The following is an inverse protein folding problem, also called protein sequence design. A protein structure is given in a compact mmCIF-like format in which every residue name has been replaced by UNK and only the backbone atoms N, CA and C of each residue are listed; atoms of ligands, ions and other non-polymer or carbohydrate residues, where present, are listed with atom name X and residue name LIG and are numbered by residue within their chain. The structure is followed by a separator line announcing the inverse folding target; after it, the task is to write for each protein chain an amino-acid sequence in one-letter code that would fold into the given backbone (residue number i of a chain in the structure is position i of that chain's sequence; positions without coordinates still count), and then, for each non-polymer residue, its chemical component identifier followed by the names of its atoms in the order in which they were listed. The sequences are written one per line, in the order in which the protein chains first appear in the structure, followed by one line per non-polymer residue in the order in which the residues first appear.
data_IF_837667610254
#
_entry.id   IF_837667610254
#
_cell.length_a   1.000
_cell.length_b   1.000
_cell.length_c   1.000
_cell.angle_alpha   90.00
_cell.angle_beta   90.00
_cell.angle_gamma   90.00
#
_symmetry.space_group_name_H-M   'P 1'
#
loop_
_entity.id
_entity.type
_entity.pdbx_description
1 polymer ?
#
# COMPACT_ATOMS: atom_id res chain seq x y z
N UNK A 1 13.06 -15.48 29.34
CA UNK A 1 12.05 -16.47 27.79
C UNK A 1 11.71 -15.61 26.78
N UNK A 2 11.46 -15.76 25.92
CA UNK A 2 11.60 -14.96 24.88
C UNK A 2 10.59 -14.55 24.17
N UNK A 3 9.63 -13.14 25.23
CA UNK A 3 8.36 -12.54 24.75
C UNK A 3 7.83 -12.86 23.40
N UNK A 4 7.33 -13.30 23.04
CA UNK A 4 6.67 -13.81 21.70
C UNK A 4 6.45 -12.45 21.27
N UNK A 5 6.45 -11.65 20.25
CA UNK A 5 6.57 -10.30 20.17
C UNK A 5 5.05 -10.62 18.42
N UNK A 6 4.88 -11.94 18.43
CA UNK A 6 3.53 -11.92 17.76
C UNK A 6 2.31 -11.27 17.93
N UNK A 7 1.97 -11.30 19.41
CA UNK A 7 0.72 -10.28 19.88
C UNK A 7 0.61 -8.65 19.40
N UNK A 8 1.55 -8.40 18.71
CA UNK A 8 1.62 -6.92 18.51
C UNK A 8 2.03 -6.99 16.84
N UNK A 9 1.84 -7.89 15.54
CA UNK A 9 1.62 -7.54 14.45
C UNK A 9 -0.12 -7.16 14.35
N UNK A 10 -0.08 -5.27 13.77
CA UNK A 10 -1.59 -5.41 13.45
C UNK A 10 -1.51 -5.84 12.29
N UNK A 11 -3.62 -6.70 12.61
CA UNK A 11 -4.26 -7.44 11.82
C UNK A 11 -4.29 -6.78 10.23
N UNK A 12 -3.70 -7.07 9.08
CA UNK A 12 -3.87 -6.32 8.01
C UNK A 12 -6.02 -6.44 7.68
N UNK A 13 -6.53 -5.22 8.00
CA UNK A 13 -7.60 -5.50 7.86
C UNK A 13 -8.46 -5.63 6.67
N UNK A 14 -9.55 -6.50 7.06
CA UNK A 14 -10.15 -6.98 5.70
C UNK A 14 -11.32 -5.92 4.98
N UNK A 15 -11.55 -5.87 3.88
CA UNK A 15 -13.12 -5.05 3.14
C UNK A 15 -14.01 -6.00 3.52
N UNK A 16 -15.28 -5.46 4.30
CA UNK A 16 -16.53 -5.74 4.55
C UNK A 16 -17.55 -5.34 4.08
N UNK A 17 -17.24 -4.47 3.10
CA UNK A 17 -18.58 -3.78 2.24
C UNK A 17 -18.63 -2.39 3.27
N UNK A 18 -18.03 -2.03 4.18
CA UNK A 18 -17.85 -0.59 5.20
C UNK A 18 -16.50 0.48 4.94
N UNK A 19 -16.71 0.90 3.71
CA UNK A 19 -15.37 1.53 2.91
C UNK A 19 -14.80 2.36 4.23
N UNK A 20 -15.19 3.75 4.90
CA UNK A 20 -15.24 4.22 5.75
C UNK A 20 -14.37 3.97 6.91
N UNK A 21 -15.06 2.57 7.54
CA UNK A 21 -14.30 1.88 8.38
C UNK A 21 -13.08 1.44 8.25
N UNK A 22 -13.10 0.33 7.06
CA UNK A 22 -11.89 0.00 6.29
C UNK A 22 -10.61 0.89 6.29
N UNK A 23 -11.46 2.28 5.59
CA UNK A 23 -10.23 3.25 4.72
C UNK A 23 -9.03 3.73 6.03
N UNK A 24 -10.24 3.90 7.27
CA UNK A 24 -9.45 4.25 8.70
C UNK A 24 -8.96 3.71 9.23
N UNK A 25 -8.73 1.63 9.24
CA UNK A 25 -7.63 1.01 9.59
C UNK A 25 -6.40 1.10 8.54
N UNK A 26 -6.96 0.48 7.34
CA UNK A 26 -5.81 1.03 6.37
C UNK A 26 -4.77 2.45 6.20
N UNK A 27 -5.41 2.96 6.64
CA UNK A 27 -4.74 4.19 7.10
C UNK A 27 -4.01 4.40 7.85
N UNK A 28 -4.15 3.94 8.97
CA UNK A 28 -3.55 3.85 10.27
C UNK A 28 -2.68 2.72 9.97
N UNK A 29 -3.03 1.66 9.38
CA UNK A 29 -1.52 0.62 9.13
C UNK A 29 -0.61 1.26 8.30
N UNK A 30 -0.93 1.69 7.23
CA UNK A 30 -0.19 2.20 6.02
C UNK A 30 1.14 3.54 6.80
N UNK A 31 -0.11 4.28 7.20
CA UNK A 31 0.82 5.53 8.71
C UNK A 31 1.76 4.95 9.38
N UNK A 32 1.60 4.37 10.38
CA UNK A 32 2.39 3.26 11.28
C UNK A 32 3.48 2.66 10.91
N UNK A 33 3.66 2.63 9.07
CA UNK A 33 4.62 1.50 8.57
C UNK A 33 5.36 2.94 7.55
N UNK A 34 5.18 4.06 7.65
CA UNK A 34 5.69 5.05 6.97
C UNK A 34 5.33 4.91 5.28
N UNK A 35 4.26 4.15 4.82
CA UNK A 35 4.10 4.11 3.74
C UNK A 35 2.62 4.87 2.93
N UNK A 36 2.11 5.74 3.59
CA UNK A 36 1.05 6.93 3.52
C UNK A 36 1.17 7.23 2.33
N UNK A 37 2.94 7.61 2.21
CA UNK A 37 3.01 8.94 0.90
C UNK A 37 2.73 8.19 -0.49
N UNK A 38 2.58 7.12 -0.24
CA UNK A 38 2.21 6.23 -1.91
C UNK A 38 1.11 6.61 -2.13
N UNK A 39 0.33 6.29 -1.46
CA UNK A 39 -1.23 6.04 -1.63
C UNK A 39 -1.91 8.19 -1.51
N UNK A 40 -0.98 8.94 -1.12
CA UNK A 40 -1.17 10.47 -1.09
C UNK A 40 -0.47 10.94 -2.70
N UNK A 41 0.75 10.60 -2.82
CA UNK A 41 1.67 10.99 -3.21
C UNK A 41 1.77 10.38 -5.13
N UNK A 42 2.09 9.04 -4.69
CA UNK A 42 2.36 8.31 -5.82
C UNK A 42 3.94 7.66 -5.54
N UNK A 43 3.92 6.76 -6.64
CA UNK A 43 5.18 5.94 -7.04
C UNK A 43 5.95 7.56 -7.69
N UNK A 44 7.39 7.56 -6.59
CA UNK A 44 8.40 8.30 -7.34
C UNK A 44 8.50 7.85 -8.59
N UNK A 45 8.74 8.20 -9.61
CA UNK A 45 9.37 8.29 -11.10
C UNK A 45 10.73 9.16 -11.13
N UNK A 46 12.15 7.84 -11.66
CA UNK A 46 13.00 8.89 -11.90
C UNK A 46 12.59 9.71 -13.41
N UNK A 47 13.28 10.47 -13.69
CA UNK A 47 13.50 11.56 -14.81
C UNK A 47 14.47 10.91 -15.79
N UNK A 48 13.77 11.02 -17.16
CA UNK A 48 14.50 10.53 -18.40
C UNK A 48 15.91 10.46 -17.79
N UNK A 49 16.92 12.20 -17.69
CA UNK A 49 18.11 12.05 -17.29
C UNK A 49 18.40 11.75 -16.19
N UNK A 50 17.95 10.80 -15.48
CA UNK A 50 18.04 10.77 -13.75
C UNK A 50 19.60 10.26 -13.54
N UNK A 51 19.75 10.77 -12.10
CA UNK A 51 21.25 10.48 -11.98
C UNK A 51 21.42 8.93 -11.06
N UNK A 52 22.46 8.40 -10.76
CA UNK A 52 22.47 6.92 -10.41
C UNK A 52 21.19 7.22 -8.70
N UNK A 53 21.67 8.37 -7.72
CA UNK A 53 21.00 8.27 -6.69
C UNK A 53 19.20 8.54 -7.00
N UNK A 54 18.72 9.84 -8.14
CA UNK A 54 17.59 9.72 -8.30
C UNK A 54 16.82 8.64 -8.87
N UNK A 55 17.59 7.49 -9.92
CA UNK A 55 17.38 5.97 -10.02
C UNK A 55 17.02 5.04 -8.65
N UNK A 56 17.70 4.96 -7.96
CA UNK A 56 17.81 4.32 -6.34
C UNK A 56 16.88 4.97 -5.71
N UNK A 57 16.47 6.21 -5.44
CA UNK A 57 15.27 6.46 -4.92
C UNK A 57 14.04 6.12 -5.70
N UNK A 58 13.89 6.45 -7.19
CA UNK A 58 12.58 6.02 -8.01
C UNK A 58 12.70 4.16 -7.71
N UNK A 59 13.41 3.26 -7.43
CA UNK A 59 13.17 1.89 -7.36
C UNK A 59 13.47 1.35 -6.01
N UNK A 60 13.67 2.20 -4.94
CA UNK A 60 13.18 2.06 -3.71
C UNK A 60 11.56 1.98 -3.67
N UNK A 61 10.93 3.39 -4.21
CA UNK A 61 9.69 3.60 -4.21
C UNK A 61 8.63 2.68 -4.78
N UNK A 62 9.23 2.27 -6.23
CA UNK A 62 8.49 0.81 -6.12
C UNK A 62 8.87 0.08 -5.64
N UNK A 63 9.77 -0.64 -5.17
CA UNK A 63 9.98 -1.56 -3.94
C UNK A 63 8.93 -1.29 -2.72
N UNK A 64 8.67 0.03 -2.27
CA UNK A 64 7.95 0.01 -1.06
C UNK A 64 5.97 -0.13 -1.70
N UNK A 65 6.21 0.50 -2.72
CA UNK A 65 4.65 0.40 -3.54
C UNK A 65 4.19 -0.95 -3.59
N UNK A 66 5.22 -2.05 -3.73
CA UNK A 66 4.64 -3.55 -4.14
C UNK A 66 4.54 -3.87 -2.35
N UNK A 67 4.98 -3.50 -1.47
CA UNK A 67 4.53 -3.82 -0.17
C UNK A 67 3.57 -3.75 -0.03
N UNK A 68 2.92 -1.91 -0.38
CA UNK A 68 1.87 -1.39 0.07
C UNK A 68 0.67 -2.44 -0.85
N UNK A 69 0.85 -2.47 -1.93
CA UNK A 69 -0.18 -3.25 -2.98
C UNK A 69 -0.22 -4.97 -2.41
N UNK A 70 0.59 -5.50 -1.93
CA UNK A 70 0.43 -6.89 -0.45
C UNK A 70 -0.51 -6.46 0.47
N UNK A 71 -0.55 -5.59 0.86
CA UNK A 71 -1.62 -5.04 2.16
C UNK A 71 -2.69 -4.98 1.55
N UNK A 72 -2.64 -4.07 0.39
CA UNK A 72 -4.42 -4.30 -0.27
C UNK A 72 -4.76 -5.26 -0.85
N UNK A 73 -3.95 -6.05 -1.28
CA UNK A 73 -4.35 -7.43 -2.15
C UNK A 73 -4.92 -8.54 -0.61
N UNK A 74 -4.45 -8.43 -0.21
CA UNK A 74 -4.37 -9.21 1.31
C UNK A 74 -5.62 -8.98 1.85
N UNK A 75 -5.98 -7.27 1.76
CA UNK A 75 -6.96 -6.32 2.26
C UNK A 75 -8.61 -7.18 1.83
N UNK A 76 -8.61 -7.14 0.56
CA UNK A 76 -9.51 -6.77 -0.69
C UNK A 76 -9.49 -8.04 -1.38
N UNK A 77 -10.82 -8.34 -1.23
CA UNK A 77 -11.41 -9.84 -1.85
C UNK A 77 -11.09 -10.10 -3.33
N UNK A 78 -11.02 -11.34 -4.04
CA UNK A 78 -10.25 -11.43 -5.34
C UNK A 78 -11.41 -10.75 -6.20
N UNK A 79 -12.96 -11.06 -5.95
CA UNK A 79 -13.81 -10.49 -6.64
C UNK A 79 -13.95 -9.51 -7.04
N UNK A 80 -13.55 -8.10 -5.61
CA UNK A 80 -13.38 -6.71 -6.14
C UNK A 80 -12.28 -6.45 -6.40
N UNK A 81 -11.44 -7.29 -6.32
CA UNK A 81 -9.81 -7.08 -6.90
C UNK A 81 -10.13 -7.11 -8.66
N UNK A 82 -11.02 -8.04 -9.19
CA UNK A 82 -10.87 -8.26 -10.30
C UNK A 82 -11.95 -7.17 -11.44
N UNK A 83 -12.51 -6.60 -10.22
CA UNK A 83 -13.16 -5.35 -11.10
C UNK A 83 -12.48 -4.33 -11.22
N UNK A 84 -11.21 -3.72 -10.52
CA UNK A 84 -10.21 -2.84 -10.69
C UNK A 84 -9.64 -2.84 -11.79
N UNK A 85 -9.83 -2.01 -12.51
CA UNK A 85 -9.57 -1.78 -13.98
C UNK A 85 -7.66 -1.48 -13.81
N UNK A 86 -7.56 -0.06 -13.26
CA UNK A 86 -5.64 -0.04 -13.21
C UNK A 86 -5.75 -0.53 -11.54
N UNK A 87 -4.79 -1.49 -11.56
CA UNK A 87 -3.60 -1.93 -10.48
C UNK A 87 -2.47 -1.33 -10.88
N UNK A 88 -1.76 -0.52 -11.43
CA UNK A 88 -0.27 -0.34 -11.56
C UNK A 88 0.50 -0.30 -10.34
N UNK A 89 -0.16 0.90 -9.37
CA UNK A 89 0.02 1.41 -8.30
C UNK A 89 -0.87 1.01 -7.07
N UNK A 90 -0.06 1.27 -6.09
CA UNK A 90 -0.92 1.11 -4.45
C UNK A 90 -2.14 2.08 -4.65
N UNK A 91 -1.76 3.38 -5.11
CA UNK A 91 -2.52 4.98 -5.19
C UNK A 91 -3.60 4.10 -5.93
N UNK A 92 -3.70 3.81 -7.19
CA UNK A 92 -4.52 3.26 -8.13
C UNK A 92 -5.76 2.27 -7.51
N UNK A 93 -5.31 1.29 -6.92
CA UNK A 93 -6.13 0.02 -5.75
C UNK A 93 -7.07 1.04 -4.92
N UNK A 94 -5.93 1.81 -4.22
CA UNK A 94 -7.01 2.61 -3.52
C UNK A 94 -7.99 3.87 -4.01
N UNK A 95 -7.49 4.17 -4.82
CA UNK A 95 -8.54 5.28 -5.47
C UNK A 95 -9.71 4.15 -5.69
N UNK A 96 -9.37 3.41 -6.38
CA UNK A 96 -10.57 2.93 -7.31
C UNK A 96 -11.39 1.94 -6.31
N UNK A 97 -10.82 1.76 -4.76
CA UNK A 97 -12.08 1.16 -3.91
C UNK A 97 -12.80 2.48 -3.19
N UNK A 98 -11.88 3.83 -3.51
CA UNK A 98 -13.17 4.86 -3.10
C UNK A 98 -14.50 5.18 -3.84
#
# INVERSE_FOLDING_TARGET
MAENSDFLKPSIPKFDGYYDHWAMLMENLLRSKEYWSLIENGVTVAPANATVEQQRIANESKLTDLKVKNYLFQSIDRSILETILNRDTARDIWNAMR
#
